data_IF_906264930889
#
_entry.id   IF_906264930889
#
_cell.length_a   1.000
_cell.length_b   1.000
_cell.length_c   1.000
_cell.angle_alpha   90.00
_cell.angle_beta   90.00
_cell.angle_gamma   90.00
#
_symmetry.space_group_name_H-M   'P 1'
#
loop_
_entity.id
_entity.type
_entity.pdbx_description
1 polymer ?
#
# COMPACT_ATOMS: atom_id res chain seq x y z
N UNK A 1 20.09 14.44 10.02
CA UNK A 1 19.89 12.78 11.08
C UNK A 1 20.23 13.17 12.75
N UNK A 2 19.42 13.10 13.28
CA UNK A 2 19.67 13.45 14.79
C UNK A 2 19.09 11.86 15.58
N UNK A 3 19.86 11.67 17.19
CA UNK A 3 19.07 11.04 18.10
C UNK A 3 18.96 9.34 17.48
N UNK A 4 19.27 8.75 16.26
CA UNK A 4 19.16 7.54 16.03
C UNK A 4 19.59 6.75 14.86
N UNK A 5 20.29 7.02 13.82
CA UNK A 5 20.80 7.13 12.78
C UNK A 5 19.60 6.17 11.63
N UNK A 6 18.23 5.96 11.90
CA UNK A 6 17.11 6.19 11.43
C UNK A 6 16.78 6.95 10.45
N UNK A 7 16.49 6.71 9.34
CA UNK A 7 16.03 7.81 8.32
C UNK A 7 14.61 7.37 7.12
N UNK A 8 13.87 8.01 6.77
CA UNK A 8 13.44 7.37 5.35
C UNK A 8 13.54 8.52 4.13
N UNK A 9 13.81 7.76 3.14
CA UNK A 9 14.14 8.53 1.75
C UNK A 9 13.84 7.52 0.98
N UNK A 10 13.28 8.78 -0.11
CA UNK A 10 13.28 8.23 -1.71
C UNK A 10 14.51 8.03 -2.45
N UNK A 11 14.79 7.24 -3.21
CA UNK A 11 16.14 7.04 -4.55
C UNK A 11 15.42 6.15 -5.11
N UNK A 12 16.01 6.19 -6.52
CA UNK A 12 14.89 5.52 -7.92
C UNK A 12 13.46 5.25 -7.64
N UNK A 13 12.86 6.31 -7.07
CA UNK A 13 11.25 6.24 -6.96
C UNK A 13 11.05 4.96 -6.32
N UNK A 14 12.08 4.33 -4.86
CA UNK A 14 11.68 3.56 -4.42
C UNK A 14 11.89 4.11 -2.87
N UNK A 15 10.58 3.87 -1.63
CA UNK A 15 11.07 3.95 -0.60
C UNK A 15 12.26 3.59 0.68
N UNK A 16 12.65 3.37 1.02
CA UNK A 16 14.19 3.29 1.62
C UNK A 16 14.15 3.55 2.94
N UNK A 17 14.66 2.89 4.19
CA UNK A 17 14.70 2.84 5.13
C UNK A 17 16.29 2.88 5.09
N UNK A 18 17.01 3.70 6.11
CA UNK A 18 18.46 4.28 6.25
C UNK A 18 18.98 3.60 7.76
N UNK A 19 19.64 2.67 8.14
CA UNK A 19 19.84 2.47 9.27
C UNK A 19 20.95 2.53 9.51
N UNK A 20 22.11 3.74 9.96
CA UNK A 20 23.19 4.11 9.86
C UNK A 20 23.96 3.82 8.66
N UNK A 21 24.74 2.48 8.14
CA UNK A 21 25.07 2.30 7.18
C UNK A 21 24.60 1.45 5.93
N UNK A 22 23.21 0.53 6.73
CA UNK A 22 22.39 -0.37 5.71
C UNK A 22 20.79 0.60 5.50
N UNK A 23 21.18 0.27 4.40
CA UNK A 23 19.73 0.79 3.59
C UNK A 23 18.93 -0.43 2.80
N UNK A 24 17.36 -0.42 3.95
CA UNK A 24 16.49 -1.56 2.81
C UNK A 24 15.15 -0.86 2.35
N UNK A 25 15.07 -1.25 0.93
CA UNK A 25 14.20 -1.09 -0.12
C UNK A 25 13.10 -1.65 0.10
N UNK A 26 12.29 -0.53 0.65
CA UNK A 26 10.44 -0.90 1.50
C UNK A 26 9.83 -1.28 -0.27
N UNK A 27 9.54 -0.42 -1.18
CA UNK A 27 8.62 -0.83 -2.22
C UNK A 27 8.58 0.78 -2.86
N UNK A 28 8.04 0.73 -4.29
CA UNK A 28 7.94 1.83 -5.45
C UNK A 28 7.21 2.47 -4.70
N UNK A 29 7.40 3.99 -5.05
CA UNK A 29 6.07 5.02 -5.02
C UNK A 29 4.86 4.76 -6.03
N UNK A 30 5.15 4.07 -7.20
CA UNK A 30 3.99 3.32 -8.07
C UNK A 30 3.46 2.27 -7.42
N UNK A 31 3.62 1.76 -6.34
CA UNK A 31 2.59 0.65 -5.58
C UNK A 31 2.18 1.40 -4.26
N UNK A 32 2.14 2.79 -3.63
CA UNK A 32 1.03 3.17 -3.21
C UNK A 32 -0.07 4.01 -4.00
N UNK A 33 -1.29 3.45 -3.78
CA UNK A 33 -2.21 4.14 -4.41
C UNK A 33 -3.02 5.83 -3.43
N UNK A 34 -2.10 6.21 -2.62
CA UNK A 34 -2.37 7.67 -2.07
C UNK A 34 -1.15 8.53 -2.88
N UNK A 35 -0.30 8.20 -3.56
CA UNK A 35 0.52 8.73 -3.99
C UNK A 35 -0.19 9.27 -5.34
N UNK A 36 -1.35 8.54 -5.77
CA UNK A 36 -1.64 8.83 -7.55
C UNK A 36 -0.80 8.79 -8.32
N UNK A 37 -1.51 8.85 -9.50
CA UNK A 37 -0.99 9.12 -10.97
C UNK A 37 0.09 10.32 -10.82
N UNK A 38 -0.48 11.71 -10.40
CA UNK A 38 0.22 12.45 -10.48
C UNK A 38 1.50 12.68 -9.91
N UNK A 39 2.33 11.97 -9.01
CA UNK A 39 3.21 11.92 -7.67
C UNK A 39 3.67 13.10 -7.37
N UNK A 40 2.07 13.87 -6.38
CA UNK A 40 2.72 14.98 -6.27
C UNK A 40 3.30 15.22 -4.62
N UNK A 41 4.16 16.21 -4.79
CA UNK A 41 5.60 15.90 -3.68
C UNK A 41 4.68 16.09 -2.30
N UNK A 42 3.57 16.53 -2.16
CA UNK A 42 3.02 16.41 -0.83
C UNK A 42 2.34 15.13 -0.54
N UNK A 43 1.95 14.42 -1.35
CA UNK A 43 1.27 12.89 -0.99
C UNK A 43 2.46 12.32 -0.69
N UNK A 44 3.71 12.10 -1.28
CA UNK A 44 4.96 11.23 -1.06
C UNK A 44 5.76 11.67 0.31
N UNK A 45 5.44 13.17 0.24
CA UNK A 45 6.10 13.67 1.88
C UNK A 45 5.00 12.76 3.26
N UNK A 46 4.13 12.99 3.04
CA UNK A 46 2.45 11.99 3.68
C UNK A 46 3.15 10.43 4.05
N UNK A 47 3.11 9.99 2.50
CA UNK A 47 3.61 8.75 2.71
C UNK A 47 4.74 8.41 3.56
N UNK A 48 6.22 9.47 3.36
CA UNK A 48 7.33 9.18 4.05
C UNK A 48 7.22 9.34 5.16
N UNK A 49 6.41 10.31 5.84
CA UNK A 49 6.21 10.33 7.28
C UNK A 49 5.23 9.92 8.16
N UNK A 50 4.39 9.12 7.39
CA UNK A 50 3.42 7.92 7.55
C UNK A 50 4.69 6.40 7.97
N UNK A 51 5.48 6.29 6.77
CA UNK A 51 6.60 4.91 7.21
C UNK A 51 7.49 5.13 8.19
N UNK A 52 7.97 7.00 8.36
CA UNK A 52 8.94 7.12 9.15
C UNK A 52 7.88 6.55 10.86
N UNK A 53 6.94 7.54 10.61
CA UNK A 53 6.05 7.38 11.99
C UNK A 53 6.18 5.57 12.56
N UNK A 54 5.25 4.76 11.44
CA UNK A 54 5.70 3.49 11.75
C UNK A 54 6.91 2.37 11.92
N UNK A 55 7.73 2.79 11.19
CA UNK A 55 8.97 2.84 11.81
C UNK A 55 9.61 3.05 13.18
N UNK A 56 9.71 4.25 13.12
CA UNK A 56 9.52 4.52 14.67
C UNK A 56 9.15 3.85 15.78
N UNK A 57 7.77 3.65 15.47
CA UNK A 57 6.93 3.05 16.13
C UNK A 57 7.42 0.98 16.82
N UNK A 58 8.49 0.78 15.73
CA UNK A 58 9.17 -0.65 15.77
C UNK A 58 8.18 -1.36 15.08
N UNK A 59 6.94 -1.41 13.83
CA UNK A 59 6.38 -2.27 13.04
C UNK A 59 7.23 -2.54 11.71
N UNK A 60 7.18 -3.91 11.94
CA UNK A 60 7.83 -4.27 11.06
C UNK A 60 7.86 -4.17 9.71
N UNK A 61 8.65 -4.15 8.46
CA UNK A 61 8.64 -3.41 7.50
C UNK A 61 7.19 -4.26 6.41
N UNK A 62 7.07 -5.50 6.56
CA UNK A 62 5.68 -6.03 6.06
C UNK A 62 4.36 -5.22 6.45
N UNK A 63 4.45 -5.25 7.84
CA UNK A 63 3.49 -4.62 7.95
C UNK A 63 2.86 -3.14 7.53
N UNK A 64 4.69 -2.12 7.54
CA UNK A 64 4.60 -0.79 6.89
C UNK A 64 4.39 -0.92 5.50
N UNK A 65 4.82 -1.89 5.20
CA UNK A 65 4.78 -2.00 3.10
C UNK A 65 3.34 -2.76 3.10
N UNK A 66 2.15 -3.59 3.38
CA UNK A 66 1.05 -4.03 3.70
C UNK A 66 0.26 -2.67 3.77
N UNK A 67 0.21 -1.96 4.51
CA UNK A 67 -0.53 -0.81 5.37
C UNK A 67 -0.55 0.39 3.99
N UNK A 68 0.59 0.91 3.55
CA UNK A 68 1.22 1.68 2.49
C UNK A 68 0.39 1.27 0.80
N UNK A 69 0.59 0.00 0.50
CA UNK A 69 -0.24 -0.61 -0.71
C UNK A 69 -1.49 -0.94 -0.16
N UNK A 70 -2.17 -1.18 0.71
CA UNK A 70 -3.46 -1.20 0.58
C UNK A 70 -4.56 0.05 1.12
N UNK A 71 -3.51 1.34 1.52
CA UNK A 71 -4.53 2.20 2.24
C UNK A 71 -4.92 2.81 1.00
N UNK A 72 -6.29 2.94 1.36
CA UNK A 72 -7.11 3.92 0.06
C UNK A 72 -7.61 2.95 -1.51
N UNK A 73 -7.46 1.46 -0.97
CA UNK A 73 -8.04 0.66 -2.10
C UNK A 73 -9.25 0.80 -1.48
N UNK A 74 -10.57 1.32 -2.60
CA UNK A 74 -11.95 0.85 -2.52
C UNK A 74 -11.76 -0.37 -2.67
N UNK A 75 -11.97 -1.55 -2.17
CA UNK A 75 -11.67 -2.55 -2.55
C UNK A 75 -13.03 -3.54 -3.07
N UNK A 76 -13.94 -3.96 -3.56
CA UNK A 76 -14.98 -4.51 -3.61
C UNK A 76 -15.41 -5.67 -2.47
N UNK A 77 -16.69 -5.42 -1.91
CA UNK A 77 -17.16 -6.13 -0.73
C UNK A 77 -16.76 -7.89 -1.56
N UNK A 78 -16.25 -8.86 0.10
CA UNK A 78 -15.92 -10.07 -0.88
C UNK A 78 -17.21 -10.98 -1.18
N UNK A 79 -18.18 -10.77 -0.96
CA UNK A 79 -19.42 -10.97 -2.16
C UNK A 79 -20.04 -10.50 -3.38
N UNK A 80 -19.43 -9.64 -3.80
CA UNK A 80 -19.03 -9.12 -5.29
C UNK A 80 -18.62 -9.89 -6.31
N UNK A 81 -17.44 -10.31 -5.03
CA UNK A 81 -16.54 -11.15 -5.75
C UNK A 81 -16.98 -12.91 -6.54
N UNK A 82 -17.98 -12.82 -5.67
CA UNK A 82 -18.40 -14.19 -6.18
C UNK A 82 -18.99 -14.21 -7.46
N UNK A 83 -19.28 -15.36 -8.36
CA UNK A 83 -19.36 -15.06 -9.56
C UNK A 83 -21.13 -15.21 -9.13
N UNK A 84 -22.38 -14.60 -9.59
CA UNK A 84 -23.52 -14.67 -9.36
C UNK A 84 -24.05 -16.20 -10.78
N UNK A 85 -24.03 -17.36 -9.46
CA UNK A 85 -24.95 -18.25 -10.21
C UNK A 85 -26.06 -18.01 -10.71
N UNK A 86 -26.34 -17.93 -11.68
CA UNK A 86 -27.44 -17.30 -12.39
C UNK A 86 -28.37 -18.58 -12.78
N UNK A 87 -29.75 -18.37 -11.58
CA UNK A 87 -30.56 -19.18 -11.50
C UNK A 87 -31.38 -19.57 -13.06
N UNK A 88 -30.95 -20.65 -13.58
CA UNK A 88 -31.65 -21.05 -14.94
C UNK A 88 -33.33 -20.79 -14.45
N UNK A 89 -33.93 -20.58 -15.40
CA UNK A 89 -35.45 -20.39 -15.12
C UNK A 89 -35.36 -21.78 -15.95
N UNK A 90 -35.74 -22.98 -15.10
CA UNK A 90 -36.70 -24.18 -16.01
C UNK A 90 -37.61 -23.91 -16.68
N UNK A 91 -37.89 -23.04 -17.49
CA UNK A 91 -39.18 -22.93 -18.51
C UNK A 91 -39.62 -24.04 -18.73
N UNK A 92 -41.00 -24.39 -17.73
CA UNK A 92 -41.78 -25.40 -18.62
C UNK A 92 -42.48 -25.30 -20.12
N UNK A 93 -41.96 -26.74 -20.30
CA UNK A 93 -42.26 -27.45 -21.55
C UNK A 93 -43.85 -27.77 -21.02
N UNK A 94 -44.83 -26.94 -21.25
CA UNK A 94 -46.43 -27.63 -21.76
C UNK A 94 -46.22 -27.88 -23.16
N UNK A 95 -46.29 -29.60 -23.20
CA UNK A 95 -47.33 -29.85 -24.23
C UNK A 95 -47.82 -31.18 -24.30
#
# INVERSE_FOLDING_TARGET
>A
FAAGKRGVTVADGRIILRTGNDEVRLCRLGDVPAIGKAKKPEDIANVLAAVAAGWALGLTQEVITTGVKTFGLDLPEPEALLPIQAKKPLRAAVK
#
